data_IF_342944970668
#
_entry.id   IF_342944970668
#
_cell.length_a   1.000
_cell.length_b   1.000
_cell.length_c   1.000
_cell.angle_alpha   90.00
_cell.angle_beta   90.00
_cell.angle_gamma   90.00
#
_symmetry.space_group_name_H-M   'P 1'
#
loop_
_entity.id
_entity.type
_entity.pdbx_description
1 polymer ?
#
# COMPACT_ATOMS: atom_id res chain seq x y z
N UNK A 1 -2.58 -3.44 39.94
CA UNK A 1 -2.59 -3.14 38.43
C UNK A 1 -1.13 -3.86 38.01
N UNK A 2 -1.92 -4.86 37.50
CA UNK A 2 -0.09 -5.73 36.42
C UNK A 2 0.07 -4.89 35.60
N UNK A 3 1.37 -4.77 34.96
CA UNK A 3 2.22 -4.81 34.07
C UNK A 3 2.14 -5.87 33.02
N UNK A 4 1.04 -5.89 31.61
CA UNK A 4 1.28 -6.84 31.00
C UNK A 4 2.01 -7.08 30.14
N UNK A 5 3.54 -7.89 30.01
CA UNK A 5 3.86 -8.67 29.10
C UNK A 5 3.06 -8.61 28.10
N UNK A 6 3.61 -7.61 26.94
CA UNK A 6 3.54 -7.77 25.63
C UNK A 6 3.38 -9.20 24.76
N UNK A 7 3.16 -10.21 25.41
CA UNK A 7 2.98 -11.87 24.88
C UNK A 7 1.80 -12.11 25.07
N UNK A 8 0.69 -11.37 25.35
CA UNK A 8 -0.33 -12.11 26.21
C UNK A 8 -1.79 -11.94 25.55
N UNK A 9 -1.67 -9.93 24.90
CA UNK A 9 -2.71 -9.91 24.38
C UNK A 9 -3.17 -10.47 22.89
N UNK A 10 -1.99 -11.20 22.43
CA UNK A 10 -2.50 -11.76 21.07
C UNK A 10 -4.16 -12.89 21.34
N UNK A 11 -3.61 -13.46 21.82
CA UNK A 11 -4.92 -14.32 22.69
C UNK A 11 -6.27 -14.29 23.31
N UNK A 12 -6.10 -13.30 23.90
CA UNK A 12 -7.22 -12.19 24.53
C UNK A 12 -7.59 -11.70 23.13
N UNK A 13 -6.66 -10.91 22.54
CA UNK A 13 -8.60 -10.13 20.93
C UNK A 13 -8.40 -11.77 20.48
N UNK A 14 -8.13 -12.64 20.16
CA UNK A 14 -9.09 -13.47 19.24
C UNK A 14 -9.70 -13.84 19.87
N UNK A 15 -10.08 -14.01 21.06
CA UNK A 15 -11.65 -14.57 22.14
C UNK A 15 -12.66 -13.23 21.33
N UNK A 16 -12.76 -11.90 21.16
CA UNK A 16 -12.94 -10.90 21.22
C UNK A 16 -13.75 -10.72 19.39
N UNK A 17 -12.66 -10.96 18.56
CA UNK A 17 -12.83 -10.23 17.10
C UNK A 17 -12.29 -10.94 16.45
N UNK A 18 -12.56 -11.70 16.00
CA UNK A 18 -12.60 -13.32 14.94
C UNK A 18 -11.26 -13.02 14.20
N UNK A 19 -11.42 -13.78 12.67
CA UNK A 19 -10.77 -13.74 11.97
C UNK A 19 -9.50 -12.64 11.16
N UNK A 20 -8.59 -12.40 11.28
CA UNK A 20 -7.51 -11.33 11.34
C UNK A 20 -6.48 -11.34 10.25
N UNK A 21 -6.79 -9.97 9.44
CA UNK A 21 -5.78 -9.59 8.67
C UNK A 21 -4.19 -9.35 9.44
N UNK A 22 -3.21 -9.57 8.06
CA UNK A 22 -2.06 -9.11 8.34
C UNK A 22 -1.35 -7.97 7.42
N UNK A 23 -0.98 -6.78 7.99
CA UNK A 23 -0.37 -6.02 7.76
C UNK A 23 0.91 -6.43 8.56
N UNK A 24 2.30 -5.53 7.60
CA UNK A 24 3.46 -5.97 7.85
C UNK A 24 3.81 -4.47 8.68
N UNK A 25 4.06 -4.27 9.17
CA UNK A 25 4.03 -2.54 9.41
C UNK A 25 5.01 -2.55 11.35
N UNK A 26 5.84 -1.75 11.04
CA UNK A 26 6.71 -0.76 11.93
C UNK A 26 6.91 0.60 13.27
N UNK A 27 5.50 1.38 12.76
CA UNK A 27 5.69 3.17 12.89
C UNK A 27 5.53 3.65 13.75
N UNK A 28 6.43 3.09 15.01
CA UNK A 28 6.47 3.64 16.42
C UNK A 28 7.46 4.61 16.49
N UNK A 29 9.03 4.36 15.65
CA UNK A 29 10.07 4.68 15.72
C UNK A 29 10.82 4.78 14.59
N UNK A 30 10.61 4.35 13.68
CA UNK A 30 11.73 4.45 12.08
C UNK A 30 11.89 4.02 11.64
N UNK A 31 12.35 2.83 12.83
CA UNK A 31 12.81 1.60 12.55
C UNK A 31 12.24 0.14 11.93
N UNK A 32 13.09 -0.19 10.87
CA UNK A 32 12.43 -1.97 10.43
C UNK A 32 12.22 -2.78 11.08
N UNK A 33 11.05 -2.87 12.84
CA UNK A 33 11.18 -3.97 12.83
C UNK A 33 10.00 -4.81 12.23
N UNK A 34 9.66 -6.31 12.25
CA UNK A 34 9.03 -7.30 12.03
C UNK A 34 7.52 -7.53 12.85
N UNK A 35 6.53 -6.28 12.96
CA UNK A 35 5.52 -6.36 13.79
C UNK A 35 4.52 -6.70 12.68
N UNK A 36 3.21 -7.11 13.24
CA UNK A 36 2.30 -7.93 12.89
C UNK A 36 1.37 -6.58 12.77
N UNK A 37 0.49 -5.78 12.04
CA UNK A 37 -0.29 -4.85 12.94
C UNK A 37 -1.71 -5.62 11.88
N UNK A 38 -2.18 -5.29 13.10
CA UNK A 38 -3.71 -6.68 13.26
C UNK A 38 -5.17 -5.02 12.49
N UNK A 39 -6.09 -5.59 11.44
CA UNK A 39 -7.00 -4.99 11.50
C UNK A 39 -8.25 -6.20 11.66
N UNK A 40 -9.28 -5.74 12.42
CA UNK A 40 -10.59 -6.42 12.61
C UNK A 40 -11.78 -6.37 12.45
N UNK A 41 -12.82 -7.28 12.83
CA UNK A 41 -14.17 -6.16 13.02
C UNK A 41 -14.81 -6.21 14.31
N UNK A 42 -15.66 -5.61 14.38
CA UNK A 42 -15.69 -5.22 15.57
C UNK A 42 -17.80 -4.79 15.11
N UNK A 43 -18.78 -6.09 15.35
CA UNK A 43 -20.15 -5.93 14.88
C UNK A 43 -20.45 -5.52 13.82
N UNK A 44 -19.54 -6.25 13.15
CA UNK A 44 -19.72 -6.50 11.37
C UNK A 44 -19.08 -5.09 10.81
N UNK A 45 -18.82 -4.03 11.56
CA UNK A 45 -18.19 -2.41 11.01
C UNK A 45 -16.48 -3.29 11.37
N UNK A 46 -15.63 -2.50 10.08
CA UNK A 46 -14.34 -2.48 10.03
C UNK A 46 -13.63 -1.36 10.95
N UNK A 47 -13.02 -2.03 12.30
CA UNK A 47 -11.93 -1.13 13.04
C UNK A 47 -10.77 -1.41 12.88
N UNK A 48 -9.99 -0.63 13.18
CA UNK A 48 -8.58 -0.35 13.31
C UNK A 48 -8.20 -0.39 14.41
N UNK A 49 -7.66 -1.66 14.51
CA UNK A 49 -6.94 -1.92 15.54
C UNK A 49 -5.35 -1.44 16.31
N UNK A 50 -4.65 -0.56 15.26
CA UNK A 50 -4.13 -0.08 15.28
C UNK A 50 -4.03 1.31 14.55
N UNK A 51 -4.11 2.72 15.43
CA UNK A 51 -4.42 3.67 14.95
C UNK A 51 -4.24 4.92 13.88
N UNK A 52 -2.62 4.13 12.67
CA UNK A 52 -2.34 4.89 12.04
C UNK A 52 -2.73 4.68 9.99
N UNK A 53 -4.24 4.52 10.12
CA UNK A 53 -4.66 4.78 8.50
C UNK A 53 -6.01 5.10 8.85
N UNK A 54 -6.11 6.23 7.54
CA UNK A 54 -7.68 7.35 7.29
C UNK A 54 -7.78 6.99 5.82
N UNK A 55 -9.48 6.96 5.93
CA UNK A 55 -10.20 6.79 5.03
C UNK A 55 -10.41 8.32 4.81
N UNK A 56 -10.00 9.04 3.67
CA UNK A 56 -10.39 10.30 3.79
C UNK A 56 -11.13 10.63 2.29
N UNK A 57 -12.03 9.68 1.60
CA UNK A 57 -12.95 9.32 0.74
C UNK A 57 -13.36 7.71 0.33
N UNK A 58 -14.77 7.61 -0.13
CA UNK A 58 -15.36 6.03 0.09
C UNK A 58 -15.32 5.33 1.28
N UNK A 59 -16.22 4.40 0.65
CA UNK A 59 -16.06 3.53 2.08
C UNK A 59 -15.40 2.17 1.25
N UNK A 60 -14.35 2.07 1.42
CA UNK A 60 -13.57 0.56 1.63
C UNK A 60 -13.42 -0.26 2.35
N UNK A 61 -13.72 -1.54 2.26
CA UNK A 61 -14.10 -2.20 2.79
C UNK A 61 -13.27 -3.85 3.28
N UNK A 62 -13.62 -4.18 3.71
CA UNK A 62 -12.83 -5.99 4.44
C UNK A 62 -13.98 -6.64 4.45
N UNK A 63 -13.35 -7.34 3.53
CA UNK A 63 -13.98 -9.03 2.99
C UNK A 63 -13.15 -10.50 2.74
N UNK A 64 -13.05 -11.64 3.86
CA UNK A 64 -12.37 -12.63 3.56
C UNK A 64 -10.75 -12.72 3.79
N UNK A 65 -10.47 -11.52 4.76
CA UNK A 65 -9.39 -11.02 5.24
C UNK A 65 -8.74 -10.29 3.90
N UNK A 66 -9.05 -9.66 3.09
CA UNK A 66 -8.34 -9.05 2.17
C UNK A 66 -9.44 -7.37 2.00
N UNK A 67 -8.22 -6.25 1.91
CA UNK A 67 -8.70 -5.15 1.41
C UNK A 67 -9.50 -4.63 0.32
N UNK A 68 -10.95 -4.21 0.43
CA UNK A 68 -11.32 -4.26 -0.93
C UNK A 68 -11.36 -2.36 -1.06
N UNK A 69 -10.81 -2.13 -2.61
CA UNK A 69 -10.86 -0.54 -2.71
C UNK A 69 -11.68 -0.48 -4.08
N UNK A 70 -12.76 0.26 -3.66
CA UNK A 70 -13.95 0.76 -4.64
C UNK A 70 -13.66 2.19 -5.24
N UNK A 71 -14.13 2.36 -6.68
CA UNK A 71 -13.63 3.76 -7.21
C UNK A 71 -14.20 4.60 -6.34
N UNK A 72 -13.25 5.73 -6.53
CA UNK A 72 -13.14 6.83 -5.34
C UNK A 72 -12.67 6.94 -4.34
N UNK A 73 -12.38 5.56 -3.79
CA UNK A 73 -11.74 5.27 -1.88
C UNK A 73 -10.69 5.88 -2.10
N UNK A 74 -9.97 6.70 -1.13
CA UNK A 74 -9.16 7.48 -1.36
C UNK A 74 -8.62 7.02 0.63
N UNK A 75 -7.21 6.39 0.43
CA UNK A 75 -6.95 6.20 2.25
C UNK A 75 -5.56 6.96 2.13
N UNK A 76 -5.29 6.60 2.98
CA UNK A 76 -3.71 7.21 3.08
C UNK A 76 -3.29 6.49 4.72
N UNK A 77 -1.78 5.91 4.79
CA UNK A 77 -1.29 5.67 5.71
C UNK A 77 0.17 7.04 6.47
N UNK A 78 -0.26 7.30 8.00
CA UNK A 78 1.02 8.36 7.98
C UNK A 78 2.28 7.80 7.93
N UNK A 79 3.45 8.10 7.16
CA UNK A 79 4.58 7.03 6.77
C UNK A 79 5.96 8.38 6.53
N UNK A 80 6.76 8.60 7.24
CA UNK A 80 8.05 9.45 6.93
C UNK A 80 9.07 8.15 6.24
N UNK A 81 8.81 7.47 5.76
CA UNK A 81 9.63 6.73 4.78
C UNK A 81 10.12 7.05 3.68
N UNK A 82 11.36 7.36 3.46
CA UNK A 82 12.57 7.86 2.58
C UNK A 82 13.14 6.39 1.81
N UNK A 83 12.85 5.50 2.30
CA UNK A 83 13.70 4.20 1.57
C UNK A 83 13.59 3.44 2.60
N UNK A 84 13.78 2.22 1.62
CA UNK A 84 13.33 0.63 2.38
C UNK A 84 12.53 -0.23 1.29
N UNK A 85 11.79 -0.93 1.50
CA UNK A 85 11.00 -1.60 0.49
C UNK A 85 9.20 -1.38 0.84
N UNK A 86 8.74 -1.04 -0.41
CA UNK A 86 7.57 -1.42 -0.42
C UNK A 86 6.96 -2.70 -1.31
N UNK A 87 6.05 -3.49 -0.25
CA UNK A 87 5.61 -4.43 -1.22
C UNK A 87 4.01 -4.47 -1.27
N UNK A 88 3.19 -4.78 -2.46
CA UNK A 88 2.32 -4.76 -2.27
C UNK A 88 1.41 -6.12 -3.37
N UNK A 89 0.41 -6.74 -2.42
CA UNK A 89 -0.02 -7.56 -3.17
C UNK A 89 -1.45 -7.41 -3.69
N UNK A 90 -1.90 -7.21 -4.81
CA UNK A 90 -2.98 -6.56 -5.58
C UNK A 90 -3.12 -7.95 -6.47
N UNK A 91 -4.71 -7.55 -6.43
CA UNK A 91 -5.36 -8.29 -7.71
C UNK A 91 -6.32 -7.37 -8.28
N UNK A 92 -6.03 -6.99 -9.86
CA UNK A 92 -6.72 -6.35 -10.42
C UNK A 92 -8.06 -7.13 -11.29
N UNK A 93 -9.26 -6.85 -10.84
CA UNK A 93 -10.52 -8.03 -11.55
C UNK A 93 -10.21 -7.78 -12.88
N UNK A 94 -10.72 -8.47 -13.82
CA UNK A 94 -10.91 -8.92 -15.33
C UNK A 94 -11.66 -8.23 -15.95
N UNK A 95 -12.87 -7.85 -15.22
CA UNK A 95 -13.84 -6.84 -15.49
C UNK A 95 -13.51 -5.42 -15.42
N UNK A 96 -12.74 -5.28 -15.16
CA UNK A 96 -11.94 -3.71 -15.29
C UNK A 96 -11.96 -3.02 -16.84
N UNK A 97 -12.75 -2.03 -16.92
CA UNK A 97 -12.87 -1.61 -18.04
C UNK A 97 -11.81 -0.19 -18.19
N UNK A 98 -12.17 0.83 -16.88
CA UNK A 98 -11.48 2.00 -16.78
C UNK A 98 -11.19 2.47 -15.68
N UNK A 99 -9.97 3.25 -15.48
CA UNK A 99 -9.43 3.79 -14.50
C UNK A 99 -7.79 3.09 -14.40
N UNK A 100 -7.53 3.51 -13.11
CA UNK A 100 -6.69 2.92 -12.33
C UNK A 100 -6.09 2.67 -10.88
N UNK A 101 -5.45 1.72 -10.50
CA UNK A 101 -5.09 1.45 -8.63
C UNK A 101 -3.72 2.75 -9.14
N UNK A 102 -3.81 3.32 -7.93
CA UNK A 102 -2.32 4.49 -7.72
C UNK A 102 -2.28 3.89 -6.13
N UNK A 103 -1.08 3.78 -5.78
CA UNK A 103 -0.14 3.53 -4.78
C UNK A 103 0.88 4.43 -4.32
N UNK A 104 0.87 5.08 -4.06
CA UNK A 104 1.96 6.37 -3.65
C UNK A 104 2.74 5.84 -2.48
N UNK A 105 3.86 5.60 -3.24
CA UNK A 105 4.81 4.44 -1.66
C UNK A 105 5.78 5.80 -0.81
N UNK A 106 6.06 7.19 -1.62
CA UNK A 106 6.20 8.39 -0.72
C UNK A 106 5.02 9.39 -1.36
N UNK A 107 4.92 10.05 -0.32
CA UNK A 107 3.84 11.04 -0.85
C UNK A 107 3.74 12.63 0.48
N UNK A 108 3.84 13.73 0.19
CA UNK A 108 3.96 15.12 0.71
C UNK A 108 2.36 15.86 0.59
N UNK A 109 2.44 15.49 -0.97
CA UNK A 109 0.99 16.98 -1.03
C UNK A 109 1.06 16.56 -2.68
N UNK A 110 0.14 17.01 -3.44
CA UNK A 110 -0.39 17.27 -4.59
C UNK A 110 0.45 16.96 -5.68
N UNK A 111 1.79 17.33 -6.10
CA UNK A 111 2.61 17.73 -6.95
C UNK A 111 3.82 16.84 -6.21
N UNK A 112 3.86 16.11 -5.03
CA UNK A 112 5.44 15.89 -4.50
C UNK A 112 5.46 14.15 -4.35
N UNK A 113 5.61 13.09 -5.24
CA UNK A 113 5.39 12.19 -5.02
C UNK A 113 5.95 11.44 -5.52
N UNK A 114 6.16 9.94 -5.45
CA UNK A 114 6.54 8.39 -6.06
C UNK A 114 5.21 7.82 -6.31
N UNK A 115 4.54 7.59 -7.17
CA UNK A 115 3.43 6.62 -7.35
C UNK A 115 3.42 5.13 -8.15
N UNK A 116 3.34 4.16 -7.72
CA UNK A 116 3.28 3.34 -8.87
C UNK A 116 1.62 2.98 -8.92
N UNK A 117 1.14 2.32 -10.45
CA UNK A 117 -0.02 2.44 -11.02
C UNK A 117 -0.39 1.39 -11.35
N UNK A 118 -1.25 0.64 -11.75
CA UNK A 118 -1.99 -0.01 -12.72
C UNK A 118 -2.95 0.16 -13.56
N UNK A 119 -3.22 0.08 -14.47
CA UNK A 119 -4.47 0.58 -15.52
C UNK A 119 -5.39 -0.70 -15.60
N UNK A 120 -6.59 0.06 -15.68
CA UNK A 120 -7.35 -1.02 -16.15
C UNK A 120 -7.37 -2.34 -17.11
N UNK A 121 -6.31 -2.09 -17.63
CA UNK A 121 -5.84 -2.87 -18.93
C UNK A 121 -4.57 -3.77 -18.70
N UNK A 122 -4.29 -3.59 -17.38
CA UNK A 122 -3.10 -3.98 -16.74
C UNK A 122 -1.94 -3.50 -17.47
N UNK A 123 -1.18 -2.52 -17.65
CA UNK A 123 -0.09 -1.66 -18.00
C UNK A 123 -0.01 -1.15 -16.51
N UNK A 124 1.40 -1.33 -15.79
CA UNK A 124 1.66 -1.04 -15.03
C UNK A 124 2.83 0.52 -15.24
N UNK A 125 2.99 1.54 -14.28
CA UNK A 125 3.69 2.45 -14.58
C UNK A 125 4.67 3.46 -12.96
N UNK A 126 5.31 3.63 -13.21
CA UNK A 126 6.14 4.34 -11.98
C UNK A 126 6.30 5.49 -12.43
N UNK A 127 5.61 6.98 -12.01
CA UNK A 127 5.76 8.04 -12.02
C UNK A 127 6.51 9.07 -10.97
N UNK A 128 7.29 10.01 -11.20
CA UNK A 128 7.84 10.98 -10.19
C UNK A 128 6.66 12.08 -10.35
N UNK A 129 6.35 12.97 -9.07
CA UNK A 129 5.80 13.96 -9.76
C UNK A 129 6.47 15.38 -8.45
N UNK A 130 6.70 16.01 -9.16
CA UNK A 130 7.86 17.03 -8.29
C UNK A 130 6.78 18.54 -8.67
N UNK A 131 7.32 19.83 -7.38
CA UNK A 131 6.10 20.79 -8.08
C UNK A 131 6.25 21.52 -9.06
N UNK A 132 7.67 21.10 -9.86
CA UNK A 132 8.01 21.73 -11.40
C UNK A 132 7.68 20.36 -12.82
N UNK A 133 7.42 19.28 -12.49
CA UNK A 133 7.53 18.46 -13.77
C UNK A 133 6.87 17.09 -12.87
N UNK A 134 6.13 16.03 -14.07
CA UNK A 134 6.09 14.82 -14.00
C UNK A 134 6.86 14.09 -15.01
N UNK A 135 7.29 13.07 -14.16
CA UNK A 135 8.59 12.23 -14.91
C UNK A 135 8.11 10.54 -14.98
N UNK A 136 7.46 9.50 -16.07
CA UNK A 136 7.13 8.45 -16.01
C UNK A 136 9.16 7.86 -15.96
N UNK A 137 8.81 7.01 -15.28
CA UNK A 137 10.13 5.88 -14.97
C UNK A 137 9.91 4.85 -15.86
N UNK A 138 8.92 4.26 -15.63
CA UNK A 138 8.94 3.05 -16.13
C UNK A 138 7.52 2.71 -16.10
N UNK A 139 7.12 2.09 -17.53
CA UNK A 139 5.85 1.97 -18.09
C UNK A 139 5.56 0.64 -19.43
N UNK A 140 4.75 -0.91 -18.78
CA UNK A 140 5.14 -2.07 -19.50
C UNK A 140 3.51 -2.15 -19.47
N UNK A 141 3.29 -2.87 -20.63
CA UNK A 141 1.57 -3.63 -21.13
C UNK A 141 2.03 -4.95 -20.46
N UNK A 142 1.18 -5.22 -19.28
CA UNK A 142 1.69 -6.67 -18.88
C UNK A 142 0.73 -7.59 -18.71
N UNK A 143 -0.66 -7.30 -19.16
CA UNK A 143 -2.34 -7.58 -18.93
C UNK A 143 -2.35 -8.63 -17.62
N UNK A 144 -2.05 -7.51 -16.02
CA UNK A 144 -2.33 -8.27 -15.01
C UNK A 144 -3.78 -7.93 -14.46
N UNK A 145 -4.70 -7.63 -15.07
CA UNK A 145 -6.06 -7.72 -15.11
C UNK A 145 -6.81 -8.87 -15.09
N UNK A 146 -6.14 -10.18 -14.75
CA UNK A 146 -6.97 -11.66 -14.74
C UNK A 146 -7.37 -12.53 -13.80
N UNK A 147 -7.65 -11.10 -13.05
CA UNK A 147 -8.16 -11.80 -11.63
C UNK A 147 -7.25 -12.94 -10.75
N UNK A 148 -5.54 -12.52 -10.85
CA UNK A 148 -5.06 -13.29 -10.45
C UNK A 148 -4.29 -11.86 -9.05
N UNK A 149 -3.64 -12.19 -7.68
CA UNK A 149 -3.00 -11.57 -7.30
C UNK A 149 -1.41 -11.30 -7.46
N UNK A 150 -1.04 -10.72 -8.18
CA UNK A 150 0.53 -9.91 -8.38
C UNK A 150 1.40 -9.45 -7.08
N UNK A 151 1.83 -9.63 -7.21
CA UNK A 151 3.49 -8.94 -5.97
C UNK A 151 4.52 -8.04 -6.82
N UNK A 152 3.64 -6.39 -6.49
CA UNK A 152 4.33 -5.75 -6.49
C UNK A 152 5.40 -4.78 -5.67
N UNK A 153 6.57 -4.98 -5.79
CA UNK A 153 8.06 -4.60 -5.00
C UNK A 153 8.63 -3.31 -5.34
N UNK A 154 8.41 -2.18 -4.70
CA UNK A 154 9.20 -0.91 -5.55
C UNK A 154 10.67 -0.91 -3.65
N UNK A 155 11.99 -1.10 -4.03
CA UNK A 155 12.82 -1.18 -3.15
C UNK A 155 13.92 0.72 -3.46
N UNK A 156 13.91 1.27 -2.39
CA UNK A 156 15.04 2.51 -2.32
C UNK A 156 15.72 2.44 -1.46
N UNK A 157 17.15 2.42 -1.46
CA UNK A 157 18.72 2.73 -0.75
C UNK A 157 18.57 3.65 -0.14
N UNK A 158 19.14 4.19 1.03
CA UNK A 158 19.96 5.28 0.77
C UNK A 158 20.62 6.64 0.25
N UNK A 159 21.13 5.81 -0.83
CA UNK A 159 22.09 6.49 -1.73
C UNK A 159 21.04 7.14 -3.01
N UNK A 160 19.56 6.58 -3.15
CA UNK A 160 18.31 6.72 -3.97
C UNK A 160 18.62 5.88 -5.16
N UNK A 161 19.32 4.73 -4.82
CA UNK A 161 19.14 3.65 -6.25
C UNK A 161 17.74 3.17 -5.92
N UNK A 162 17.34 3.06 -7.11
CA UNK A 162 15.84 1.78 -6.74
C UNK A 162 15.82 1.05 -7.69
N UNK A 163 15.01 -0.10 -7.21
CA UNK A 163 14.13 -1.29 -8.25
C UNK A 163 12.65 -1.50 -8.24
N UNK A 164 12.12 -2.02 -9.33
CA UNK A 164 11.14 -2.50 -9.01
C UNK A 164 11.08 -3.92 -9.69
N UNK A 165 10.37 -4.83 -8.90
CA UNK A 165 9.80 -6.11 -9.25
C UNK A 165 8.44 -6.17 -9.46
N UNK A 166 8.34 -7.54 -10.12
CA UNK A 166 6.55 -7.78 -10.27
C UNK A 166 6.89 -9.07 -10.26
N UNK A 167 6.27 -10.07 -9.16
CA UNK A 167 6.38 -11.43 -9.06
C UNK A 167 7.82 -12.07 -8.87
N UNK A 168 8.36 -11.16 -8.44
CA UNK A 168 9.84 -11.59 -8.02
C UNK A 168 10.75 -11.72 -9.11
N UNK A 169 10.33 -10.95 -10.16
CA UNK A 169 11.00 -10.76 -11.64
C UNK A 169 11.80 -9.21 -11.41
N UNK A 170 12.73 -8.68 -11.40
CA UNK A 170 13.42 -7.53 -12.02
C UNK A 170 12.74 -7.21 -13.12
N UNK A 171 12.00 -5.48 -13.09
CA UNK A 171 11.48 -4.88 -14.33
C UNK A 171 12.10 -3.94 -14.49
N UNK A 172 12.89 -3.15 -13.22
CA UNK A 172 13.29 -1.96 -13.80
C UNK A 172 14.47 -1.81 -12.75
N UNK A 173 15.49 -0.95 -12.86
CA UNK A 173 16.28 -0.16 -11.75
C UNK A 173 16.50 0.80 -12.05
N UNK A 174 17.16 1.96 -11.50
CA UNK A 174 17.55 3.24 -11.91
C UNK A 174 17.97 4.42 -10.14
N UNK A 175 18.39 5.48 -10.76
CA UNK A 175 19.07 6.28 -9.82
C UNK A 175 18.35 7.51 -9.71
N UNK A 176 17.89 8.14 -8.59
CA UNK A 176 17.47 9.36 -8.54
C UNK A 176 16.99 9.97 -7.39
N UNK A 177 17.26 10.79 -6.61
CA UNK A 177 18.22 11.17 -5.64
C UNK A 177 16.68 11.77 -4.70
N UNK A 178 15.95 12.27 -5.87
CA UNK A 178 14.53 13.32 -5.70
C UNK A 178 13.86 12.51 -4.49
N UNK A 179 13.57 13.05 -3.19
CA UNK A 179 12.25 13.17 -2.34
C UNK A 179 11.84 14.58 -1.78
N UNK A 180 10.51 14.28 -1.79
CA UNK A 180 9.63 15.67 -1.32
C UNK A 180 10.12 15.89 0.25
N UNK A 181 9.89 17.54 0.30
CA UNK A 181 11.35 18.05 1.49
C UNK A 181 10.60 17.34 3.04
N UNK A 182 9.57 17.10 3.04
CA UNK A 182 8.06 16.44 4.41
C UNK A 182 7.49 15.95 3.81
N UNK A 183 7.99 14.36 3.20
CA UNK A 183 7.41 12.92 3.04
C UNK A 183 6.49 12.96 4.43
N UNK A 184 5.32 12.36 4.08
CA UNK A 184 3.86 12.65 5.30
C UNK A 184 3.33 11.52 5.31
N UNK A 185 3.09 10.62 4.12
CA UNK A 185 1.91 9.60 4.18
C UNK A 185 2.54 8.77 2.89
N UNK A 186 1.71 7.11 2.79
CA UNK A 186 1.80 6.62 1.39
C UNK A 186 0.40 6.77 1.34
N UNK A 187 -0.50 6.72 0.05
CA UNK A 187 -1.83 6.60 -0.16
C UNK A 187 -2.27 6.14 -1.01
N UNK A 188 -3.05 5.12 -0.68
CA UNK A 188 -3.59 4.34 -2.07
C UNK A 188 -4.99 5.33 -2.65
N UNK A 189 -5.14 5.11 -3.42
CA UNK A 189 -6.38 5.55 -4.85
C UNK A 189 -6.89 4.70 -5.66
N UNK A 190 -8.17 4.26 -5.87
CA UNK A 190 -8.44 3.58 -6.77
C UNK A 190 -9.40 4.54 -7.81
N UNK A 191 -9.32 4.96 -8.99
CA UNK A 191 -10.33 5.61 -10.19
C UNK A 191 -10.96 4.58 -10.62
N UNK A 192 -10.30 3.41 -10.61
CA UNK A 192 -10.71 1.55 -11.18
C UNK A 192 -12.42 1.63 -11.25
N UNK A 193 -13.26 1.32 -12.06
CA UNK A 193 -14.76 1.12 -12.05
C UNK A 193 -15.16 -0.58 -11.96
N UNK A 194 -13.63 -1.00 -10.77
CA UNK A 194 -13.94 -2.18 -10.54
C UNK A 194 -13.09 -2.40 -9.15
N UNK A 195 -13.50 -3.32 -8.11
CA UNK A 195 -13.13 -3.56 -6.65
C UNK A 195 -12.11 -4.37 -6.73
N UNK A 196 -10.47 -3.21 -6.85
CA UNK A 196 -9.53 -4.22 -6.39
C UNK A 196 -9.36 -4.72 -4.68
N UNK A 197 -8.80 -5.66 -5.03
CA UNK A 197 -8.62 -6.39 -3.60
C UNK A 197 -7.00 -6.34 -3.31
N UNK A 198 -6.78 -6.01 -2.21
CA UNK A 198 -5.27 -6.54 -1.60
C UNK A 198 -5.32 -7.04 -0.86
N UNK A 199 -4.35 -8.13 -0.43
CA UNK A 199 -4.12 -9.37 0.43
C UNK A 199 -3.59 -8.63 1.50
N UNK A 200 -1.99 -7.74 0.84
CA UNK A 200 -1.05 -7.27 2.02
C UNK A 200 -0.73 -6.72 1.88
N UNK A 201 -0.18 -5.33 2.35
CA UNK A 201 0.89 -3.84 1.98
C UNK A 201 1.76 -4.02 3.19
N UNK A 202 2.97 -4.52 2.65
CA UNK A 202 4.40 -4.91 4.07
C UNK A 202 5.60 -3.63 3.53
N UNK A 203 6.15 -3.10 4.54
CA UNK A 203 7.32 -2.21 4.38
C UNK A 203 8.24 -2.61 5.28
N UNK A 204 9.69 -2.82 4.62
CA UNK A 204 10.70 -3.18 5.48
C UNK A 204 11.86 -2.03 4.92
#
# INVERSE_FOLDING_TARGET
>A
MGIYKSGDISKELEKYFGECIYFYDDFIDGQLTNKKVRIGSYNGNLVNLHRDWVIVSGEPSISNEMLNIHNGDVLYIPSKFTQGLWEYKIKIPSNATEGRLKCYVIYEKEDCYWVFGVWYDGKVYIDKHTESASVTIYAEELNLNDDMFHIYKIIRDGSGNWKFYLDDIEKKTWSDTYLPDNPAQMRIESDLNSIVTIDYIKLK
#
